data_IF_280554290305
#
_entry.id   IF_280554290305
#
_cell.length_a   1.000
_cell.length_b   1.000
_cell.length_c   1.000
_cell.angle_alpha   90.00
_cell.angle_beta   90.00
_cell.angle_gamma   90.00
#
_symmetry.space_group_name_H-M   'P 1'
#
loop_
_entity.id
_entity.type
_entity.pdbx_description
1 polymer ?
#
# COMPACT_ATOMS: atom_id res chain seq x y z
N UNK A 1 33.42 3.81 -21.11
CA UNK A 1 33.55 4.61 -19.80
C UNK A 1 32.45 5.56 -19.45
N UNK A 2 31.34 5.41 -18.67
CA UNK A 2 30.20 6.33 -18.62
C UNK A 2 30.54 7.33 -17.64
N UNK A 3 30.29 8.62 -18.09
CA UNK A 3 30.83 9.59 -17.31
C UNK A 3 29.41 10.30 -17.16
N UNK A 4 29.20 10.26 -16.02
CA UNK A 4 27.83 11.16 -15.59
C UNK A 4 27.91 12.13 -14.99
N UNK A 5 27.04 13.30 -15.60
CA UNK A 5 27.33 14.90 -15.49
C UNK A 5 25.85 15.09 -14.80
N UNK A 6 26.56 15.61 -13.28
CA UNK A 6 25.41 16.20 -12.50
C UNK A 6 24.75 17.65 -13.02
N UNK A 7 23.62 17.95 -13.41
CA UNK A 7 22.68 19.00 -13.75
C UNK A 7 21.86 19.64 -12.66
N UNK A 8 21.88 20.54 -12.10
CA UNK A 8 21.24 21.30 -11.06
C UNK A 8 19.46 20.60 -10.96
N UNK A 9 19.65 20.34 -10.02
CA UNK A 9 17.97 19.81 -9.47
C UNK A 9 17.43 21.13 -9.16
N UNK A 10 16.40 21.19 -10.00
CA UNK A 10 14.76 21.77 -9.72
C UNK A 10 13.83 21.02 -8.56
N UNK A 11 14.15 21.64 -7.83
CA UNK A 11 12.56 20.98 -6.75
C UNK A 11 11.56 21.41 -7.05
N UNK A 12 10.37 20.72 -6.61
CA UNK A 12 9.07 20.22 -7.02
C UNK A 12 8.60 21.52 -7.10
N UNK A 13 7.93 22.49 -7.80
CA UNK A 13 6.64 23.72 -8.12
C UNK A 13 5.74 23.63 -6.85
N UNK A 14 5.65 24.48 -6.37
CA UNK A 14 4.72 24.86 -5.31
C UNK A 14 5.18 24.25 -3.89
N UNK A 15 6.53 25.04 -2.89
CA UNK A 15 6.30 24.96 -2.28
C UNK A 15 6.62 26.67 -1.34
N UNK A 16 6.00 27.61 -2.02
CA UNK A 16 6.39 28.89 -1.29
C UNK A 16 5.66 29.26 -0.96
N UNK A 17 5.33 30.62 0.37
CA UNK A 17 4.30 30.57 1.01
C UNK A 17 3.67 31.40 0.35
N UNK A 18 2.15 31.10 0.13
CA UNK A 18 0.85 32.16 0.09
C UNK A 18 0.07 32.06 1.83
N UNK A 19 0.28 33.52 1.74
CA UNK A 19 -0.75 33.54 2.69
C UNK A 19 -3.09 33.75 2.72
N UNK A 20 -3.03 33.46 3.85
CA UNK A 20 -4.70 33.17 4.13
C UNK A 20 -6.05 32.19 3.34
N UNK A 21 -6.13 30.79 3.86
CA UNK A 21 -7.02 30.55 4.26
C UNK A 21 -7.44 29.64 5.78
N UNK A 22 -8.37 28.92 5.93
CA UNK A 22 -8.61 28.33 7.42
C UNK A 22 -7.61 27.38 6.86
N UNK A 23 -6.04 27.27 7.70
CA UNK A 23 -4.93 25.87 7.56
C UNK A 23 -3.93 26.64 7.48
N UNK A 24 -3.11 25.92 6.97
CA UNK A 24 -1.42 26.38 6.64
C UNK A 24 -1.71 27.20 5.45
N UNK A 25 -2.90 27.35 4.63
CA UNK A 25 -2.60 28.23 3.21
C UNK A 25 -2.56 27.27 1.65
N UNK A 26 -1.95 25.84 2.43
CA UNK A 26 -1.62 24.22 1.65
C UNK A 26 -2.62 23.60 1.15
N UNK A 27 -3.38 23.65 2.26
CA UNK A 27 -4.45 22.55 1.97
C UNK A 27 -3.95 20.94 2.28
N UNK A 28 -2.89 21.36 3.20
CA UNK A 28 -2.54 19.99 3.48
C UNK A 28 -3.19 18.89 4.02
N UNK A 29 -2.39 17.44 4.72
CA UNK A 29 -3.46 16.33 5.26
C UNK A 29 -3.07 16.28 6.37
N UNK A 30 -2.65 17.57 7.11
CA UNK A 30 -1.85 18.05 8.77
C UNK A 30 -3.00 18.73 9.22
N UNK A 31 -3.08 18.43 10.77
CA UNK A 31 -4.09 18.66 11.56
C UNK A 31 -4.32 20.44 11.51
N UNK A 32 -3.95 20.95 10.92
CA UNK A 32 -4.40 21.98 10.40
C UNK A 32 -5.61 22.36 9.57
N UNK A 33 -5.87 21.33 8.49
CA UNK A 33 -6.68 21.45 7.44
C UNK A 33 -7.69 20.20 7.70
N UNK A 34 -7.22 19.25 7.50
CA UNK A 34 -7.54 17.63 7.69
C UNK A 34 -9.10 17.80 8.50
N UNK A 35 -9.19 18.33 9.42
CA UNK A 35 -10.43 18.40 10.38
C UNK A 35 -11.66 18.96 9.93
N UNK A 36 -11.11 20.26 9.13
CA UNK A 36 -12.16 20.85 8.35
C UNK A 36 -12.48 20.86 7.12
N UNK A 37 -11.78 20.05 6.68
CA UNK A 37 -11.85 19.38 4.89
C UNK A 37 -12.79 18.26 4.51
N UNK A 38 -13.56 18.56 3.26
CA UNK A 38 -14.63 17.29 2.88
C UNK A 38 -13.61 16.73 1.66
N UNK A 39 -13.32 15.51 2.38
CA UNK A 39 -12.74 14.74 1.41
C UNK A 39 -13.62 13.83 0.73
N UNK A 40 -14.17 12.65 -0.30
CA UNK A 40 -14.45 12.00 -1.22
C UNK A 40 -13.91 10.63 -0.12
N UNK A 41 -15.07 9.64 0.67
CA UNK A 41 -14.90 8.26 1.04
C UNK A 41 -15.81 7.73 0.55
N UNK A 42 -14.79 6.53 0.52
CA UNK A 42 -15.15 5.22 0.17
C UNK A 42 -15.52 4.40 1.66
N UNK A 43 -16.37 3.47 1.72
CA UNK A 43 -16.85 3.10 2.81
C UNK A 43 -16.84 1.80 2.65
N UNK A 44 -15.99 0.85 3.36
CA UNK A 44 -16.17 -0.57 2.73
C UNK A 44 -17.02 -1.40 3.67
N UNK A 45 -17.78 -2.25 3.32
CA UNK A 45 -18.49 -2.97 4.24
C UNK A 45 -17.71 -3.56 5.82
N UNK A 46 -18.41 -3.55 6.57
CA UNK A 46 -17.63 -4.75 7.68
C UNK A 46 -17.90 -5.81 7.80
N UNK A 47 -16.95 -6.75 8.30
CA UNK A 47 -17.09 -8.17 8.11
C UNK A 47 -18.25 -8.19 9.29
N UNK A 48 -19.43 -8.74 8.72
CA UNK A 48 -20.52 -9.04 9.28
C UNK A 48 -19.96 -10.85 9.44
N UNK A 49 -20.04 -11.33 10.62
CA UNK A 49 -20.55 -12.98 10.93
C UNK A 49 -21.50 -13.69 9.64
N UNK A 50 -20.22 -14.71 9.09
CA UNK A 50 -20.88 -14.92 7.62
C UNK A 50 -22.07 -15.86 8.06
N UNK A 51 -23.35 -15.75 8.10
CA UNK A 51 -24.59 -16.26 7.83
C UNK A 51 -24.56 -16.79 6.78
N UNK A 52 -24.58 -18.29 6.60
CA UNK A 52 -24.40 -19.20 5.63
C UNK A 52 -25.77 -18.86 5.01
N UNK A 53 -25.64 -17.99 4.08
CA UNK A 53 -26.47 -18.06 3.04
C UNK A 53 -26.42 -19.32 2.06
N UNK A 54 -27.66 -19.97 2.57
CA UNK A 54 -27.74 -21.50 2.29
C UNK A 54 -28.03 -21.29 0.21
N UNK A 55 -27.66 -22.65 -0.01
CA UNK A 55 -28.00 -22.71 -1.83
C UNK A 55 -29.08 -22.40 -2.17
N UNK A 56 -28.70 -21.15 -3.24
CA UNK A 56 -30.66 -21.33 -3.91
C UNK A 56 -30.77 -19.99 -4.01
N UNK A 57 -30.69 -18.52 -4.36
CA UNK A 57 -31.31 -17.99 -5.33
C UNK A 57 -30.44 -16.69 -6.32
N UNK A 58 -30.67 -16.67 -7.67
CA UNK A 58 -30.01 -15.40 -8.54
C UNK A 58 -29.30 -14.85 -8.88
N UNK A 59 -28.38 -15.49 -9.52
CA UNK A 59 -27.36 -14.24 -10.50
C UNK A 59 -28.00 -12.99 -10.86
N UNK A 60 -27.48 -11.99 -11.03
CA UNK A 60 -27.55 -10.86 -11.75
C UNK A 60 -26.98 -9.93 -11.12
N UNK A 61 -27.07 -9.32 -9.45
CA UNK A 61 -26.27 -7.95 -9.05
C UNK A 61 -25.25 -7.95 -8.26
N UNK A 62 -24.75 -9.49 -8.05
CA UNK A 62 -23.43 -9.16 -7.46
C UNK A 62 -22.56 -9.22 -8.28
N UNK A 63 -22.53 -9.46 -9.78
CA UNK A 63 -21.06 -9.04 -10.36
C UNK A 63 -21.05 -7.45 -10.49
N UNK A 64 -21.71 -6.35 -10.08
CA UNK A 64 -21.67 -4.66 -10.66
C UNK A 64 -20.98 -4.36 -9.14
N UNK A 65 -20.98 -4.79 -8.19
CA UNK A 65 -20.09 -4.47 -7.03
C UNK A 65 -18.80 -4.69 -6.87
N UNK A 66 -18.55 -5.56 -7.92
CA UNK A 66 -16.71 -6.30 -7.64
C UNK A 66 -15.63 -5.24 -8.37
N UNK A 67 -16.38 -4.39 -8.98
CA UNK A 67 -15.09 -3.39 -10.18
C UNK A 67 -15.60 -2.51 -9.48
N UNK A 68 -15.93 -1.24 -8.66
CA UNK A 68 -16.71 -0.46 -8.01
C UNK A 68 -15.27 0.29 -7.43
N UNK A 69 -14.38 -0.35 -6.76
CA UNK A 69 -12.76 0.50 -6.47
C UNK A 69 -12.07 0.44 -7.38
N UNK A 70 -12.17 -0.88 -8.00
CA UNK A 70 -10.98 -0.41 -9.14
C UNK A 70 -10.90 0.58 -9.99
N UNK A 71 -12.20 1.27 -10.75
CA UNK A 71 -12.66 1.91 -11.66
C UNK A 71 -12.58 3.26 -11.34
N UNK A 72 -13.00 3.06 -9.94
CA UNK A 72 -12.83 4.80 -9.02
C UNK A 72 -11.60 5.03 -8.91
N UNK A 73 -10.54 4.07 -8.57
CA UNK A 73 -9.04 4.40 -8.18
C UNK A 73 -8.15 4.53 -9.39
N UNK A 74 -8.66 4.10 -10.22
CA UNK A 74 -7.56 4.61 -11.90
C UNK A 74 -8.66 5.25 -12.55
N UNK A 75 -9.77 5.77 -12.20
CA UNK A 75 -10.38 7.11 -13.18
C UNK A 75 -10.09 8.10 -12.18
N UNK A 76 -9.61 7.92 -10.89
CA UNK A 76 -9.12 9.05 -9.83
C UNK A 76 -7.61 9.67 -9.98
N UNK A 77 -7.46 8.43 -10.54
CA UNK A 77 -5.59 7.91 -11.06
C UNK A 77 -5.08 9.57 -12.08
N UNK A 78 -5.86 8.75 -12.96
CA UNK A 78 -5.94 9.36 -14.64
C UNK A 78 -6.16 10.83 -14.69
N UNK A 79 -7.69 11.27 -13.54
CA UNK A 79 -7.98 12.66 -13.15
C UNK A 79 -6.59 13.74 -12.67
N UNK A 80 -5.99 12.71 -11.68
CA UNK A 80 -4.43 13.39 -11.24
C UNK A 80 -3.58 13.37 -12.30
N UNK A 81 -3.60 12.41 -13.19
CA UNK A 81 -2.59 12.67 -14.16
C UNK A 81 -2.87 14.05 -15.28
N UNK A 82 -4.05 13.96 -15.40
CA UNK A 82 -4.65 14.91 -16.41
C UNK A 82 -4.27 16.26 -15.76
N UNK A 83 -4.17 16.62 -14.34
CA UNK A 83 -4.09 17.72 -13.59
C UNK A 83 -2.46 18.02 -13.49
N UNK A 84 -1.53 17.12 -13.95
CA UNK A 84 0.12 17.26 -14.08
C UNK A 84 0.83 17.15 -12.85
N UNK A 85 0.14 16.46 -11.70
CA UNK A 85 0.39 16.08 -10.68
C UNK A 85 1.63 15.01 -10.07
N UNK A 86 2.01 14.29 -11.26
CA UNK A 86 2.95 13.71 -11.14
C UNK A 86 4.08 14.03 -12.23
N UNK A 87 5.39 13.50 -11.27
CA UNK A 87 6.77 14.39 -11.52
C UNK A 87 7.29 13.46 -13.15
N UNK A 88 6.14 12.43 -13.65
CA UNK A 88 7.12 11.75 -14.84
C UNK A 88 5.88 11.35 -15.61
N UNK A 89 5.81 10.50 -16.46
CA UNK A 89 4.91 9.55 -17.06
C UNK A 89 4.96 8.26 -17.07
N UNK A 90 4.45 6.85 -16.62
CA UNK A 90 4.43 5.82 -16.58
C UNK A 90 4.07 4.91 -17.85
N UNK A 91 2.66 5.63 -17.92
CA UNK A 91 2.04 5.09 -19.34
C UNK A 91 2.73 4.58 -20.87
N UNK A 92 4.06 5.44 -20.61
CA UNK A 92 4.69 4.50 -22.01
C UNK A 92 5.94 3.60 -21.44
N UNK A 93 6.27 3.98 -20.75
CA UNK A 93 7.71 2.81 -20.19
C UNK A 93 7.99 1.47 -20.67
N UNK A 94 8.66 1.32 -21.26
CA UNK A 94 9.13 -0.16 -21.93
C UNK A 94 9.41 -1.00 -21.12
N UNK A 95 8.22 -2.20 -21.27
CA UNK A 95 8.43 -3.56 -20.49
C UNK A 95 8.49 -4.66 -21.30
N UNK A 96 9.31 -5.32 -20.74
CA UNK A 96 9.47 -6.54 -21.24
C UNK A 96 10.01 -7.52 -20.00
N UNK A 97 8.98 -8.75 -20.33
CA UNK A 97 9.67 -9.83 -19.96
C UNK A 97 10.84 -11.24 -19.76
N UNK A 98 11.57 -10.31 -19.25
CA UNK A 98 12.77 -11.64 -19.08
C UNK A 98 12.92 -13.02 -19.60
N UNK A 99 13.73 -13.62 -20.63
CA UNK A 99 13.66 -15.03 -20.82
C UNK A 99 13.85 -15.86 -19.89
N UNK A 100 13.55 -16.97 -19.72
CA UNK A 100 13.80 -17.69 -18.26
C UNK A 100 13.09 -18.16 -17.62
N UNK A 101 13.59 -19.05 -16.65
CA UNK A 101 12.30 -20.17 -15.78
C UNK A 101 11.22 -19.15 -15.10
N UNK A 102 11.80 -18.06 -14.80
CA UNK A 102 10.95 -17.13 -13.90
C UNK A 102 10.14 -16.26 -14.44
N UNK A 103 10.14 -15.67 -15.68
CA UNK A 103 10.07 -15.17 -16.73
C UNK A 103 9.85 -13.42 -15.77
N UNK A 104 11.33 -12.76 -15.44
CA UNK A 104 11.16 -11.41 -14.52
C UNK A 104 10.73 -10.40 -15.48
N UNK A 105 10.12 -9.45 -14.89
CA UNK A 105 9.16 -8.52 -15.78
C UNK A 105 10.58 -6.76 -15.40
N UNK A 106 11.14 -6.89 -16.24
CA UNK A 106 11.77 -5.41 -16.64
C UNK A 106 11.04 -4.31 -17.23
N UNK A 107 11.41 -3.35 -16.66
CA UNK A 107 10.64 -2.13 -16.77
C UNK A 107 11.69 -0.58 -16.66
N UNK A 108 11.70 0.01 -17.87
CA UNK A 108 12.26 1.65 -18.09
C UNK A 108 11.63 2.61 -17.77
N UNK A 109 11.81 2.96 -15.99
CA UNK A 109 11.16 4.07 -15.87
C UNK A 109 11.94 5.54 -15.93
N UNK A 110 11.97 5.95 -17.36
CA UNK A 110 12.69 7.30 -17.34
C UNK A 110 12.21 7.93 -16.70
N UNK A 111 13.31 9.26 -15.78
CA UNK A 111 12.78 10.25 -14.82
C UNK A 111 12.82 9.69 -13.74
N UNK A 112 12.60 8.73 -13.24
CA UNK A 112 13.12 8.26 -11.71
C UNK A 112 13.95 8.63 -10.64
N UNK A 113 15.11 8.23 -11.41
CA UNK A 113 16.05 8.04 -10.92
C UNK A 113 16.87 9.82 -10.61
N UNK A 114 16.06 11.00 -11.44
CA UNK A 114 16.42 12.42 -11.56
C UNK A 114 15.56 12.85 -10.11
N UNK A 115 14.46 12.49 -9.28
CA UNK A 115 13.30 12.98 -8.78
C UNK A 115 13.30 11.94 -7.97
N UNK A 116 14.44 11.14 -7.04
CA UNK A 116 14.25 10.01 -6.09
C UNK A 116 14.90 10.86 -4.91
N UNK A 117 14.10 11.26 -3.85
CA UNK A 117 14.46 11.66 -2.61
C UNK A 117 15.34 10.45 -1.65
N UNK A 118 16.30 11.29 -1.16
CA UNK A 118 17.11 11.29 -0.18
C UNK A 118 16.92 10.03 0.96
N UNK A 119 17.08 9.00 1.43
CA UNK A 119 16.89 8.50 2.76
C UNK A 119 16.92 9.11 3.70
N UNK A 120 15.91 9.81 4.87
CA UNK A 120 16.35 11.05 5.69
C UNK A 120 16.92 10.09 7.28
N UNK A 121 16.47 8.48 6.78
CA UNK A 121 16.89 7.81 8.05
C UNK A 121 18.00 6.55 8.39
N UNK A 122 18.32 6.60 9.37
CA UNK A 122 19.23 5.66 9.52
C UNK A 122 18.89 4.03 9.19
N UNK A 123 19.74 3.26 8.98
CA UNK A 123 18.84 2.06 8.11
C UNK A 123 19.21 0.88 8.70
N UNK A 124 19.92 1.01 10.38
CA UNK A 124 20.66 0.36 11.17
C UNK A 124 19.73 -0.36 11.95
N UNK A 125 18.12 0.60 12.21
CA UNK A 125 16.63 0.11 12.64
C UNK A 125 15.56 -0.16 11.73
N UNK A 126 14.86 -1.08 11.91
CA UNK A 126 13.55 -1.42 11.05
C UNK A 126 12.75 0.02 12.00
N UNK A 127 12.63 -0.12 13.41
CA UNK A 127 11.46 0.46 14.23
C UNK A 127 12.42 1.65 14.36
N UNK A 128 12.06 2.99 14.25
CA UNK A 128 12.30 4.17 14.89
C UNK A 128 10.81 5.29 14.92
N UNK A 129 11.02 5.98 15.86
CA UNK A 129 9.94 6.87 16.22
C UNK A 129 9.53 7.40 14.76
N UNK A 130 8.69 8.34 14.96
CA UNK A 130 8.18 9.17 14.12
C UNK A 130 8.91 10.48 14.22
N UNK A 131 9.02 11.28 13.18
CA UNK A 131 9.89 12.23 12.89
C UNK A 131 9.23 13.67 12.11
N UNK A 132 8.44 14.41 12.77
CA UNK A 132 7.58 15.33 12.47
C UNK A 132 8.70 16.87 11.76
N UNK A 133 9.48 16.54 12.04
CA UNK A 133 10.59 17.65 11.02
C UNK A 133 10.82 16.72 9.58
N UNK A 134 10.92 15.98 9.57
CA UNK A 134 11.56 14.86 8.52
C UNK A 134 10.14 14.94 7.25
N UNK A 135 10.50 14.91 6.35
CA UNK A 135 9.07 14.45 4.87
C UNK A 135 8.37 13.14 5.84
N UNK A 136 6.57 13.32 5.87
CA UNK A 136 5.68 12.49 5.75
C UNK A 136 4.73 12.84 5.22
N UNK A 137 3.33 12.36 5.44
CA UNK A 137 2.08 12.58 4.42
C UNK A 137 1.64 13.15 5.28
N UNK A 138 1.56 14.33 6.23
CA UNK A 138 1.14 15.55 6.66
C UNK A 138 1.12 16.40 6.00
N UNK A 139 2.26 16.48 5.78
CA UNK A 139 2.47 18.02 4.61
C UNK A 139 2.21 17.50 3.27
N UNK A 140 1.75 16.25 2.61
CA UNK A 140 1.65 16.16 1.28
C UNK A 140 -0.10 17.22 1.39
N UNK A 141 -0.52 17.90 -0.04
CA UNK A 141 -1.49 18.73 -0.41
C UNK A 141 -2.82 17.62 -0.61
N UNK A 142 -4.15 17.99 -0.16
CA UNK A 142 -4.99 16.71 -0.45
C UNK A 142 -5.58 16.80 -1.54
N UNK A 143 -5.21 17.73 -2.91
CA UNK A 143 -5.12 17.26 -4.52
C UNK A 143 -4.52 15.88 -4.61
N UNK A 144 -3.61 15.59 -3.87
CA UNK A 144 -2.57 14.48 -3.85
C UNK A 144 -3.95 13.11 -3.64
N UNK A 145 -4.79 13.51 -2.82
CA UNK A 145 -6.07 12.33 -2.32
C UNK A 145 -6.96 12.32 -3.07
N UNK A 146 -7.31 11.02 -3.62
CA UNK A 146 -7.80 9.86 -4.62
C UNK A 146 -9.33 10.46 -3.43
N UNK A 147 -9.34 9.66 -2.04
CA UNK A 147 -10.67 9.35 -1.31
C UNK A 147 -10.11 9.10 -0.51
N UNK A 148 -10.75 8.64 0.99
CA UNK A 148 -10.46 8.08 2.50
C UNK A 148 -11.01 6.99 2.15
N UNK A 149 -10.80 5.52 2.86
CA UNK A 149 -10.71 4.52 2.73
C UNK A 149 -11.12 3.83 4.28
N UNK A 150 -12.03 3.77 4.70
CA UNK A 150 -12.93 3.28 5.81
C UNK A 150 -13.95 2.46 6.24
N UNK A 151 -13.76 2.09 7.16
CA UNK A 151 -15.07 0.82 7.61
C UNK A 151 -16.38 1.05 7.73
N UNK A 152 -17.20 0.60 6.71
CA UNK A 152 -18.32 1.68 6.47
C UNK A 152 -19.33 1.22 8.41
N UNK A 153 -20.51 1.68 8.56
CA UNK A 153 -21.09 1.35 9.81
C UNK A 153 -22.62 0.55 9.46
N UNK A 154 -22.57 -0.06 7.76
CA UNK A 154 -23.48 -0.47 7.65
C UNK A 154 -22.88 -2.02 6.69
N UNK A 155 -23.89 -3.13 6.60
CA UNK A 155 -23.22 -3.97 5.56
C UNK A 155 -23.51 -3.92 4.00
N UNK A 156 -23.41 -2.63 3.58
CA UNK A 156 -23.34 -2.20 2.40
C UNK A 156 -21.87 -1.25 2.21
N UNK A 157 -21.21 -1.55 0.96
CA UNK A 157 -20.00 -0.56 0.51
C UNK A 157 -21.07 1.00 -0.08
N UNK A 158 -20.33 1.71 0.12
CA UNK A 158 -20.73 3.31 0.13
C UNK A 158 -19.80 3.59 -0.53
N UNK A 159 -19.81 5.21 -1.38
CA UNK A 159 -19.19 6.46 -1.69
C UNK A 159 -19.97 7.61 -1.51
N UNK A 160 -18.94 8.55 -0.83
CA UNK A 160 -19.36 9.80 -0.78
C UNK A 160 -18.26 10.80 -1.41
N UNK A 161 -18.92 11.21 -2.31
CA UNK A 161 -17.96 12.07 -3.04
C UNK A 161 -17.48 13.37 -1.90
N UNK A 162 -18.01 13.51 -1.33
CA UNK A 162 -17.97 14.87 -0.73
C UNK A 162 -18.71 14.91 0.46
N UNK A 163 -17.45 13.67 1.64
CA UNK A 163 -18.12 13.02 2.96
C UNK A 163 -16.99 14.42 3.99
N UNK A 164 -17.61 15.12 4.94
CA UNK A 164 -17.05 15.32 6.29
C UNK A 164 -16.05 14.67 6.57
N UNK A 165 -14.95 15.35 7.05
CA UNK A 165 -14.02 14.45 7.94
C UNK A 165 -14.20 14.48 9.48
N UNK A 166 -14.64 15.85 9.65
CA UNK A 166 -15.08 16.33 10.97
C UNK A 166 -13.76 16.38 12.06
N UNK A 167 -14.23 17.65 13.24
CA UNK A 167 -13.03 17.65 14.02
C UNK A 167 -12.56 16.88 14.91
N UNK A 168 -13.60 16.07 15.18
CA UNK A 168 -13.63 15.05 16.64
C UNK A 168 -13.80 13.45 16.19
N UNK A 169 -13.45 13.61 14.70
CA UNK A 169 -13.35 11.96 14.12
C UNK A 169 -12.13 11.08 14.37
N UNK A 170 -12.12 9.88 13.73
CA UNK A 170 -11.24 8.98 14.41
C UNK A 170 -10.06 9.68 12.54
N UNK A 171 -8.60 9.56 13.10
CA UNK A 171 -7.75 9.93 12.24
C UNK A 171 -7.85 9.27 10.95
N UNK A 172 -8.32 9.97 9.28
CA UNK A 172 -8.78 9.35 8.41
C UNK A 172 -7.58 8.10 8.05
N UNK A 173 -7.87 7.31 7.44
CA UNK A 173 -7.10 6.47 6.38
C UNK A 173 -7.28 6.76 4.91
N UNK A 174 -6.28 7.41 4.23
CA UNK A 174 -6.50 8.29 3.20
C UNK A 174 -6.02 6.73 1.73
N UNK A 175 -6.18 6.98 0.81
CA UNK A 175 -5.90 7.10 -0.64
C UNK A 175 -5.09 7.85 -1.57
N UNK A 176 -3.89 7.59 -1.79
CA UNK A 176 -3.36 9.07 -2.39
C UNK A 176 -2.52 8.47 -3.43
N UNK A 177 -2.10 9.56 -4.89
CA UNK A 177 -1.10 8.76 -5.98
C UNK A 177 -0.30 9.02 -5.59
N UNK A 178 1.04 8.33 -5.64
CA UNK A 178 2.36 8.26 -5.48
C UNK A 178 2.63 9.04 -6.22
N UNK A 179 3.00 10.68 -6.50
CA UNK A 179 3.34 11.55 -7.42
C UNK A 179 5.25 11.10 -8.62
N UNK A 180 5.53 10.13 -7.46
CA UNK A 180 6.58 9.77 -8.23
C UNK A 180 6.55 7.74 -8.78
N UNK A 181 5.58 7.86 -9.26
CA UNK A 181 4.56 6.13 -9.65
C UNK A 181 6.09 5.24 -10.31
N UNK A 182 5.61 3.90 -10.10
CA UNK A 182 6.39 3.48 -10.85
C UNK A 182 5.78 1.99 -11.80
N UNK A 183 4.04 2.22 -12.02
CA UNK A 183 3.22 2.00 -12.68
C UNK A 183 1.70 2.07 -12.71
N UNK A 184 1.02 2.34 -13.55
CA UNK A 184 -0.04 2.43 -13.71
C UNK A 184 -0.93 2.27 -12.40
N UNK A 185 -1.46 3.17 -11.76
CA UNK A 185 -2.25 3.38 -10.96
C UNK A 185 -1.41 3.23 -9.48
N UNK A 186 -0.26 3.46 -9.78
CA UNK A 186 0.44 3.73 -8.38
C UNK A 186 -0.17 4.81 -7.76
N UNK A 187 -0.66 4.23 -6.45
CA UNK A 187 -1.34 4.48 -5.41
C UNK A 187 -0.37 4.55 -4.21
N UNK A 188 -0.81 5.09 -2.85
CA UNK A 188 -0.54 5.52 -1.57
C UNK A 188 -1.34 4.48 -0.63
N UNK A 189 -1.57 3.59 0.06
CA UNK A 189 -2.29 3.42 0.96
C UNK A 189 -2.00 4.03 2.77
N UNK A 190 -2.30 5.30 3.14
CA UNK A 190 -1.72 5.55 4.65
C UNK A 190 -3.04 5.82 5.66
N UNK A 191 -2.59 4.64 6.25
CA UNK A 191 -4.06 4.33 7.41
C UNK A 191 -3.67 5.77 8.33
N UNK A 192 -4.88 6.07 8.77
CA UNK A 192 -4.81 7.06 10.27
C UNK A 192 -3.80 8.16 9.69
N UNK A 193 -4.05 8.93 8.84
CA UNK A 193 -2.62 9.75 8.81
C UNK A 193 -2.18 10.99 9.87
N UNK A 194 -3.26 11.29 10.75
CA UNK A 194 -3.11 12.13 11.65
C UNK A 194 -2.51 11.73 13.04
N UNK A 195 -2.62 9.92 13.45
CA UNK A 195 -1.71 9.43 14.58
C UNK A 195 -0.76 9.80 13.94
N UNK A 196 0.08 9.81 12.86
CA UNK A 196 1.73 9.89 12.66
C UNK A 196 2.45 8.47 12.71
N UNK A 197 1.59 7.38 12.48
CA UNK A 197 2.15 6.27 12.88
C UNK A 197 3.58 5.92 12.00
N UNK A 198 4.48 5.67 12.55
CA UNK A 198 5.73 5.17 12.28
C UNK A 198 5.55 3.93 11.16
N UNK A 199 6.19 4.08 10.01
CA UNK A 199 6.67 2.30 9.07
C UNK A 199 6.42 1.28 10.01
N UNK A 200 5.55 0.85 10.23
CA UNK A 200 5.25 -0.63 11.24
C UNK A 200 4.43 -1.19 11.35
N UNK A 201 4.42 -2.54 10.81
CA UNK A 201 2.75 -3.15 11.13
C UNK A 201 2.65 -2.91 12.19
N UNK A 202 1.26 -2.82 12.17
CA UNK A 202 0.44 -3.29 13.06
C UNK A 202 -1.21 -4.16 12.95
N UNK A 203 -2.17 -4.76 13.26
CA UNK A 203 -2.47 -5.42 13.46
C UNK A 203 -3.77 -5.02 12.48
N UNK A 204 -4.37 -3.61 12.46
CA UNK A 204 -5.28 -2.50 12.28
C UNK A 204 -4.96 -2.47 10.96
N UNK A 205 -3.72 -1.59 10.82
CA UNK A 205 -3.36 -1.21 9.47
C UNK A 205 -2.87 -2.49 8.22
N UNK A 206 -2.56 -3.54 8.98
CA UNK A 206 -2.64 -4.59 7.82
C UNK A 206 -3.99 -5.17 7.59
N UNK A 207 -4.68 -5.19 8.44
CA UNK A 207 -6.22 -5.72 8.15
C UNK A 207 -6.84 -4.67 6.92
N UNK A 208 -6.85 -3.42 7.04
CA UNK A 208 -7.18 -2.43 6.03
C UNK A 208 -6.53 -2.36 4.67
N UNK A 209 -5.46 -2.79 4.48
CA UNK A 209 -4.50 -3.44 3.77
C UNK A 209 -4.83 -4.33 2.90
N UNK A 210 -5.67 -5.39 3.86
CA UNK A 210 -6.33 -6.99 3.28
C UNK A 210 -7.90 -6.29 2.82
N UNK A 211 -8.23 -5.71 3.37
CA UNK A 211 -9.52 -4.90 2.56
C UNK A 211 -9.57 -4.31 1.50
N UNK A 212 -8.83 -3.13 1.51
CA UNK A 212 -8.24 -2.67 -0.11
C UNK A 212 -8.07 -3.15 -0.94
N UNK A 213 -6.88 -4.21 -1.09
CA UNK A 213 -6.67 -5.78 -2.11
C UNK A 213 -8.03 -6.30 -2.61
N UNK A 214 -8.78 -6.89 -1.46
CA UNK A 214 -10.24 -7.70 -1.38
C UNK A 214 -11.72 -6.84 -2.01
N UNK A 215 -12.05 -5.17 -2.12
CA UNK A 215 -12.67 -4.93 -2.31
C UNK A 215 -12.57 -4.02 -3.67
N UNK A 216 -10.74 -4.03 -4.09
CA UNK A 216 -10.40 -3.61 -5.47
C UNK A 216 -10.56 -4.99 -6.26
N UNK A 217 -10.71 -6.57 -6.28
CA UNK A 217 -11.12 -7.57 -6.41
C UNK A 217 -10.14 -7.73 -8.13
N UNK A 218 -9.46 -7.23 -8.00
CA UNK A 218 -8.52 -7.21 -9.75
C UNK A 218 -7.18 -7.93 -8.89
N UNK A 219 -6.81 -9.52 -9.56
CA UNK A 219 -5.52 -10.06 -9.11
C UNK A 219 -4.63 -9.35 -9.74
N UNK A 220 -4.68 -8.63 -10.28
CA UNK A 220 -3.62 -7.66 -11.13
C UNK A 220 -3.17 -6.25 -10.21
N UNK A 221 -3.75 -6.03 -9.14
CA UNK A 221 -3.66 -5.28 -8.29
C UNK A 221 -3.17 -5.82 -6.86
N UNK A 222 -2.13 -4.98 -6.95
CA UNK A 222 -0.74 -5.75 -5.33
C UNK A 222 -0.72 -4.46 -4.95
N UNK A 223 -1.13 -4.60 -3.15
CA UNK A 223 -0.61 -4.09 -2.38
C UNK A 223 0.99 -4.72 -1.96
N UNK A 224 1.91 -3.61 -1.43
CA UNK A 224 3.49 -3.90 -1.55
C UNK A 224 3.52 -2.91 0.05
N UNK A 225 4.45 -3.62 1.16
CA UNK A 225 5.00 -2.58 2.29
C UNK A 225 6.41 -3.09 2.36
N UNK A 226 6.96 -2.20 2.44
CA UNK A 226 8.04 -1.87 2.50
C UNK A 226 8.84 -1.60 4.18
N UNK A 227 9.54 -2.32 4.88
CA UNK A 227 9.95 -1.90 6.25
C UNK A 227 11.42 -0.66 6.08
N UNK A 228 11.53 -0.20 7.33
CA UNK A 228 12.69 0.54 7.40
C UNK A 228 13.87 -0.76 7.47
N UNK A 229 15.00 -0.46 6.13
CA UNK A 229 15.90 -1.46 6.39
C UNK A 229 15.99 -2.14 4.92
N UNK A 230 14.36 -2.15 4.53
CA UNK A 230 13.63 -2.74 3.54
C UNK A 230 13.46 -2.13 2.41
N UNK A 231 14.34 -0.92 2.02
CA UNK A 231 13.75 -0.20 1.01
C UNK A 231 12.92 0.95 0.70
N UNK A 232 12.15 1.29 2.19
CA UNK A 232 11.14 1.86 2.70
C UNK A 232 12.30 3.38 2.75
N UNK A 233 11.55 4.30 2.13
CA UNK A 233 11.64 6.01 2.24
C UNK A 233 11.39 6.78 2.82
N UNK A 234 10.28 6.76 3.78
CA UNK A 234 9.35 7.60 4.61
C UNK A 234 9.36 6.57 6.06
N UNK A 235 9.20 7.48 6.82
CA UNK A 235 8.96 6.89 7.93
C UNK A 235 7.42 7.41 8.74
N UNK A 236 6.29 7.16 8.21
CA UNK A 236 5.18 7.46 7.73
C UNK A 236 4.49 6.08 7.63
N UNK A 237 3.34 5.32 8.48
CA UNK A 237 3.17 4.24 7.79
C UNK A 237 2.28 4.39 6.48
N UNK A 238 2.86 3.51 5.69
CA UNK A 238 2.14 3.11 4.21
C UNK A 238 2.10 2.15 3.29
N UNK A 239 1.29 1.45 2.72
CA UNK A 239 1.66 0.94 1.74
C UNK A 239 1.31 1.41 0.22
N UNK A 240 2.12 0.67 -0.37
CA UNK A 240 2.57 0.79 -2.08
C UNK A 240 1.07 0.06 -2.79
N UNK A 241 0.55 1.02 -3.67
CA UNK A 241 -0.53 -0.20 -3.94
C UNK A 241 -0.04 0.37 -5.67
N UNK A 242 -0.41 -1.00 -6.98
CA UNK A 242 -0.41 -0.50 -8.29
C UNK A 242 -1.45 -1.65 -8.91
N UNK A 243 -1.23 -1.79 -10.71
CA UNK A 243 -1.51 -2.16 -11.51
C UNK A 243 -0.34 -2.83 -12.56
N UNK A 244 -0.36 -4.13 -12.78
CA UNK A 244 0.37 -4.94 -13.73
C UNK A 244 0.03 -6.36 -14.00
N UNK A 245 -0.68 -5.59 -15.43
CA UNK A 245 -1.62 -6.53 -15.96
C UNK A 245 -1.09 -8.54 -16.27
N UNK A 246 0.10 -8.77 -15.84
CA UNK A 246 1.03 -10.01 -15.64
C UNK A 246 1.35 -10.41 -13.79
N UNK A 247 1.30 -11.67 -14.44
CA UNK A 247 1.61 -11.99 -13.20
C UNK A 247 2.97 -11.95 -12.41
N UNK A 248 3.18 -11.87 -11.25
CA UNK A 248 4.71 -11.69 -10.50
C UNK A 248 5.09 -13.09 -11.03
N UNK A 249 6.76 -12.76 -11.20
CA UNK A 249 7.48 -14.29 -11.19
C UNK A 249 7.07 -15.19 -9.53
N UNK A 250 7.06 -14.23 -8.51
CA UNK A 250 6.72 -15.11 -7.31
C UNK A 250 5.45 -15.74 -7.25
N UNK A 251 4.96 -15.43 -7.79
CA UNK A 251 3.37 -15.66 -7.98
C UNK A 251 3.14 -17.11 -8.68
N UNK A 252 3.50 -17.67 -9.73
CA UNK A 252 4.13 -18.45 -10.07
C UNK A 252 5.01 -19.78 -9.43
N UNK A 253 5.59 -19.68 -9.05
CA UNK A 253 6.65 -20.61 -8.36
C UNK A 253 6.02 -21.28 -6.99
N UNK A 254 6.26 -22.58 -7.25
CA UNK A 254 5.80 -24.02 -6.10
C UNK A 254 6.12 -23.29 -4.81
N UNK A 255 5.31 -23.85 -4.16
CA UNK A 255 5.15 -23.69 -2.36
C UNK A 255 5.08 -24.97 -1.77
N UNK A 256 6.09 -25.11 -0.57
CA UNK A 256 6.19 -26.15 0.27
C UNK A 256 5.33 -25.66 1.32
N UNK A 257 4.42 -26.48 2.02
CA UNK A 257 3.53 -26.06 3.34
C UNK A 257 4.62 -26.02 4.35
N UNK A 258 4.73 -25.70 5.42
CA UNK A 258 5.63 -25.60 6.24
C UNK A 258 4.34 -26.20 7.13
N UNK A 259 4.98 -27.46 8.11
CA UNK A 259 4.31 -28.47 9.61
C UNK A 259 4.38 -27.65 10.73
N UNK A 260 3.35 -26.74 10.86
CA UNK A 260 3.06 -25.32 12.19
C UNK A 260 2.97 -26.59 13.42
N UNK A 261 3.58 -26.21 14.75
CA UNK A 261 3.84 -26.79 16.12
C UNK A 261 2.57 -27.16 16.65
N UNK A 262 2.02 -28.18 17.07
CA UNK A 262 1.16 -29.14 17.58
C UNK A 262 0.01 -28.28 18.24
N UNK A 263 0.74 -26.94 19.22
CA UNK A 263 -0.55 -26.16 19.74
C UNK A 263 -0.74 -24.71 19.35
N UNK A 264 -0.60 -24.13 17.87
CA UNK A 264 -1.42 -22.86 17.21
C UNK A 264 -2.96 -23.83 17.21
N UNK A 265 -4.33 -22.92 17.04
CA UNK A 265 -5.20 -22.79 17.48
C UNK A 265 -5.62 -23.26 15.63
N UNK A 266 -6.32 -24.28 15.22
CA UNK A 266 -6.07 -23.96 13.86
C UNK A 266 -7.57 -23.13 12.99
N UNK A 267 -6.89 -22.22 13.10
CA UNK A 267 -7.70 -20.92 12.19
C UNK A 267 -7.56 -20.79 11.01
N UNK A 268 -7.43 -21.72 10.20
CA UNK A 268 -7.52 -22.41 8.64
C UNK A 268 -6.47 -21.32 7.51
N UNK A 269 -5.21 -21.02 8.75
CA UNK A 269 -4.10 -20.18 7.75
C UNK A 269 -3.02 -21.31 7.67
N UNK A 270 -3.01 -21.23 6.10
CA UNK A 270 -1.81 -22.13 5.74
C UNK A 270 -0.39 -21.34 5.42
N UNK A 271 0.62 -21.42 5.90
CA UNK A 271 2.19 -20.62 5.89
C UNK A 271 2.72 -22.23 4.80
N UNK A 272 3.64 -21.31 4.19
CA UNK A 272 4.31 -22.56 2.67
C UNK A 272 5.68 -21.98 2.87
N UNK A 273 6.57 -22.08 2.38
CA UNK A 273 7.76 -21.62 1.90
C UNK A 273 8.18 -21.68 0.79
N UNK A 274 8.80 -20.72 -0.34
CA UNK A 274 8.78 -20.37 -1.46
C UNK A 274 10.05 -21.46 -2.16
N UNK A 275 9.17 -22.60 -3.40
CA UNK A 275 10.39 -23.32 -3.32
C UNK A 275 11.28 -23.05 -5.19
N UNK A 276 12.64 -22.94 -5.11
CA UNK A 276 13.28 -22.61 -6.55
C UNK A 276 12.67 -20.84 -6.83
N UNK A 277 12.87 -20.32 -5.48
CA UNK A 277 12.70 -18.60 -6.33
C UNK A 277 14.07 -17.95 -5.70
N UNK A 278 14.50 -16.97 -6.39
CA UNK A 278 15.89 -16.37 -5.99
C UNK A 278 15.73 -15.69 -4.93
N UNK A 279 14.81 -15.33 -4.03
CA UNK A 279 14.95 -14.67 -2.45
C UNK A 279 13.91 -15.63 -1.87
N UNK A 280 14.14 -15.74 -0.55
CA UNK A 280 13.53 -16.98 0.05
C UNK A 280 12.20 -15.63 0.90
N UNK A 281 11.30 -16.66 0.99
CA UNK A 281 10.30 -15.99 1.39
C UNK A 281 9.18 -16.76 1.74
N UNK A 282 8.27 -16.78 2.97
CA UNK A 282 7.18 -17.52 3.40
C UNK A 282 5.75 -16.73 2.67
N UNK A 283 4.46 -17.73 2.24
CA UNK A 283 3.90 -17.12 1.78
C UNK A 283 2.25 -18.15 2.71
N UNK A 284 1.61 -17.04 3.26
CA UNK A 284 -0.19 -17.14 3.95
C UNK A 284 -0.86 -16.91 2.75
N UNK A 285 -1.42 -18.50 2.99
CA UNK A 285 -3.16 -18.33 2.23
C UNK A 285 -4.00 -19.06 3.32
N UNK A 286 -5.25 -18.75 2.81
CA UNK A 286 -6.87 -19.51 3.65
C UNK A 286 -6.80 -18.40 4.63
N UNK A 287 -7.37 -19.28 6.29
CA UNK A 287 -7.69 -18.70 7.22
C UNK A 287 -9.48 -19.06 6.96
N UNK A 288 -10.22 -18.65 8.16
CA UNK A 288 -11.74 -18.52 8.32
C UNK A 288 -12.27 -17.61 8.09
N UNK A 289 -11.47 -16.70 8.38
CA UNK A 289 -12.39 -14.65 7.78
C UNK A 289 -10.57 -14.65 7.53
N UNK A 290 -10.72 -13.41 6.78
CA UNK A 290 -9.76 -12.07 6.65
C UNK A 290 -8.66 -11.71 7.34
N UNK A 291 -9.62 -11.79 9.22
CA UNK A 291 -8.74 -11.61 10.15
C UNK A 291 -7.84 -12.71 10.39
N UNK A 292 -8.36 -13.78 10.31
CA UNK A 292 -7.12 -14.98 10.23
C UNK A 292 -5.80 -14.46 9.61
N UNK A 293 -5.75 -14.51 8.51
CA UNK A 293 -4.91 -14.45 7.95
C UNK A 293 -4.45 -13.31 7.75
N UNK A 294 -4.69 -11.92 8.09
CA UNK A 294 -4.02 -10.46 8.43
C UNK A 294 -3.18 -10.86 9.54
N UNK A 295 -3.97 -11.23 10.70
CA UNK A 295 -3.47 -11.43 12.20
C UNK A 295 -2.20 -12.48 12.25
N UNK A 296 -2.33 -13.78 11.13
CA UNK A 296 -1.07 -14.44 10.90
C UNK A 296 0.15 -13.78 10.21
N UNK A 297 -0.50 -12.91 9.44
CA UNK A 297 0.83 -12.27 8.28
C UNK A 297 1.54 -11.18 9.47
N UNK A 298 0.49 -10.08 10.23
CA UNK A 298 0.82 -9.42 11.05
C UNK A 298 1.91 -9.46 12.47
N UNK A 299 1.34 -10.79 13.07
CA UNK A 299 1.75 -11.35 14.38
C UNK A 299 3.49 -11.47 13.69
N UNK A 300 3.65 -11.96 12.54
CA UNK A 300 5.28 -12.50 11.76
C UNK A 300 5.96 -11.21 11.48
N UNK A 301 5.18 -10.43 10.83
CA UNK A 301 5.81 -9.31 10.83
C UNK A 301 6.43 -8.18 12.44
N UNK A 302 5.47 -8.10 12.94
CA UNK A 302 5.49 -7.93 14.53
C UNK A 302 6.95 -8.63 15.00
N UNK A 303 6.99 -9.87 15.00
CA UNK A 303 8.02 -10.69 15.13
C UNK A 303 9.36 -9.99 14.44
N UNK A 304 9.80 -10.06 13.61
CA UNK A 304 10.35 -9.51 12.21
C UNK A 304 11.00 -8.09 12.66
N UNK A 305 10.14 -6.97 12.85
CA UNK A 305 10.47 -6.03 13.16
C UNK A 305 11.04 -5.59 15.06
N UNK A 306 9.80 -6.56 15.68
CA UNK A 306 10.63 -6.26 17.34
C UNK A 306 12.33 -6.76 17.15
N UNK A 307 12.38 -7.85 16.55
CA UNK A 307 13.60 -8.79 16.21
C UNK A 307 14.57 -7.83 15.38
N UNK A 308 14.38 -6.85 15.09
CA UNK A 308 15.04 -5.87 13.97
C UNK A 308 15.68 -6.81 12.25
N UNK A 309 14.66 -7.39 12.00
CA UNK A 309 14.96 -7.81 10.60
C UNK A 309 14.19 -7.40 9.90
N UNK A 310 15.02 -6.57 8.83
CA UNK A 310 13.92 -5.61 7.93
C UNK A 310 13.32 -7.27 6.57
N UNK A 311 12.39 -6.07 6.26
CA UNK A 311 11.37 -7.14 5.78
C UNK A 311 10.23 -6.21 4.66
N UNK A 312 10.00 -7.10 3.11
CA UNK A 312 9.05 -6.52 2.22
C UNK A 312 7.82 -7.82 2.58
N UNK A 313 6.79 -7.47 1.97
CA UNK A 313 5.34 -7.42 2.03
C UNK A 313 4.55 -7.15 0.53
N UNK A 314 4.19 -8.41 -0.02
CA UNK A 314 3.48 -8.25 -1.60
C UNK A 314 2.22 -9.32 -0.78
N UNK A 315 1.13 -8.22 -1.23
CA UNK A 315 -0.39 -8.64 -0.78
C UNK A 315 -0.53 -8.85 -2.59
N UNK A 316 -1.51 -10.20 -2.95
CA UNK A 316 -1.95 -10.45 -3.99
C UNK A 316 -3.14 -11.13 -4.24
N UNK A 317 -3.58 -11.58 -5.15
CA UNK A 317 -5.03 -12.34 -5.43
C UNK A 317 -6.03 -12.14 -4.89
N UNK A 318 -6.45 -10.59 -5.08
CA UNK A 318 -7.49 -9.75 -4.07
C UNK A 318 -7.11 -10.23 -2.73
N UNK A 319 -6.15 -10.06 -2.24
CA UNK A 319 -6.14 -9.92 -0.26
C UNK A 319 -5.72 -11.57 0.03
N UNK A 320 -6.15 -12.48 -0.81
CA UNK A 320 -6.13 -14.01 -0.31
C UNK A 320 -5.07 -14.72 -0.46
N UNK A 321 -3.67 -13.90 -0.76
CA UNK A 321 -2.02 -14.75 -0.43
C UNK A 321 -1.02 -13.34 -0.29
N UNK A 322 -0.96 -13.57 0.39
CA UNK A 322 0.53 -12.70 0.90
C UNK A 322 1.81 -13.29 1.19
N UNK A 323 2.58 -12.78 1.04
CA UNK A 323 4.57 -12.83 0.85
C UNK A 323 4.87 -12.05 1.54
N UNK A 324 5.94 -12.87 2.68
CA UNK A 324 6.37 -12.32 3.56
C UNK A 324 8.24 -12.22 2.95
N UNK A 325 8.81 -11.72 2.93
CA UNK A 325 10.22 -11.29 2.40
C UNK A 325 11.02 -10.91 3.24
N UNK A 326 11.97 -11.80 4.41
CA UNK A 326 12.41 -11.38 5.33
C UNK A 326 14.17 -11.30 4.74
N UNK A 327 14.26 -9.97 4.81
CA UNK A 327 15.98 -9.07 4.26
C UNK A 327 16.71 -9.23 5.02
N UNK A 328 17.97 -9.24 4.43
CA UNK A 328 19.45 -8.92 5.61
C UNK A 328 19.89 -7.54 5.31
N UNK A 329 20.03 -7.18 6.85
CA UNK A 329 20.32 -5.56 6.75
C UNK A 329 21.71 -5.81 5.50
N UNK A 330 21.77 -4.64 4.89
CA UNK A 330 22.89 -4.65 3.79
C UNK A 330 24.05 -3.81 4.42
N UNK A 331 24.34 -3.27 6.12
CA UNK A 331 25.25 -2.83 6.88
C UNK A 331 26.16 -4.38 7.02
N UNK A 332 25.83 -5.62 7.46
CA UNK A 332 26.65 -6.49 7.71
C UNK A 332 27.61 -7.12 6.48
N UNK A 333 27.76 -6.40 5.48
CA UNK A 333 28.86 -6.94 4.24
C UNK A 333 29.48 -5.67 3.70
N UNK A 334 30.12 -4.77 4.95
CA UNK A 334 31.45 -4.19 4.59
C UNK A 334 32.49 -4.65 5.45
#
# INVERSE_FOLDING_TARGET
MLTIKRVPTVVSNFQEESPEALGCGRNCLGKCCVPVSKLPLYAFKRDGSDSIKGEGAVQSEESNQVCFLNDLLLGQWENRMSQGLFRYDVTTCETKVIPGDYGFIAQLNEGRHLKKRPTEFRVDRVLQPFDEKKFNFTKVGQEEVLFRFEEGEDDETKYFPNAPVGQNSKSPSVIAINVSPIEYGHVLLIPRVLDCLPQRIDHESFLLALHMADEAANPFFRLGYNSLGAFATINHLHFQAYYLSVPFPVEKVPTQKIITVKNVPDNGVIVSKLLNYPVRGLVFEGGKTMKDLSDAVASSCICLQDNNIPYNILISDCGKRVFLFPQRSRHLEK
#
